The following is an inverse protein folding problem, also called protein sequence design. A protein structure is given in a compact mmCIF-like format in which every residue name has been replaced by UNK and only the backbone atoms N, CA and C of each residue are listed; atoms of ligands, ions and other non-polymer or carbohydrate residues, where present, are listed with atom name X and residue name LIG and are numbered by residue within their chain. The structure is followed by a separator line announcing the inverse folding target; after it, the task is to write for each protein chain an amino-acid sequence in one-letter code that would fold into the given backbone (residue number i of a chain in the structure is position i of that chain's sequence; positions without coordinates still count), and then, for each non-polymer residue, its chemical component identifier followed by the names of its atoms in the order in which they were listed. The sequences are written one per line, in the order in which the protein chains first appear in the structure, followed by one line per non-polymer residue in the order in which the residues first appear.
data_IF_441197821392
#
_entry.id   IF_441197821392
#
_cell.length_a   1.000
_cell.length_b   1.000
_cell.length_c   1.000
_cell.angle_alpha   90.00
_cell.angle_beta   90.00
_cell.angle_gamma   90.00
#
_symmetry.space_group_name_H-M   'P 1'
#
loop_
_entity.id
_entity.type
_entity.pdbx_description
1 polymer ?
#
# COMPACT_ATOMS: atom_id res chain seq x y z
N UNK A 1 -11.28 3.42 25.42
CA UNK A 1 -9.60 4.37 24.87
C UNK A 1 -8.96 2.74 24.80
N UNK A 2 -8.74 2.09 26.78
CA UNK A 2 -7.57 0.84 26.94
C UNK A 2 -7.47 0.02 25.55
N UNK A 3 -8.63 -0.25 25.41
CA UNK A 3 -9.20 -1.39 23.92
C UNK A 3 -8.06 -1.42 22.78
N UNK A 4 -8.83 0.01 22.13
CA UNK A 4 -8.25 0.55 21.15
C UNK A 4 -6.71 1.29 21.09
N UNK A 5 -6.13 1.45 22.27
CA UNK A 5 -4.80 1.79 22.48
C UNK A 5 -4.04 0.37 22.16
N UNK A 6 -4.19 -0.66 22.59
CA UNK A 6 -4.01 -2.02 22.47
C UNK A 6 -3.81 -2.30 21.16
N UNK A 7 -5.70 -2.23 20.28
CA UNK A 7 -5.33 -2.53 19.21
C UNK A 7 -4.44 -1.54 17.99
N UNK A 8 -4.67 -0.47 18.28
CA UNK A 8 -2.92 0.48 17.45
C UNK A 8 -1.92 0.06 17.65
N UNK A 9 -1.53 -0.10 19.03
CA UNK A 9 0.00 -1.14 19.49
C UNK A 9 0.11 -2.32 18.12
N UNK A 10 -0.68 -3.33 18.26
CA UNK A 10 -0.66 -4.17 17.47
C UNK A 10 -0.63 -4.26 15.83
N UNK A 11 -1.32 -3.18 15.60
CA UNK A 11 -1.27 -2.42 14.10
C UNK A 11 0.25 -1.98 13.88
N UNK A 12 0.59 -1.08 14.41
CA UNK A 12 1.86 -0.22 14.52
C UNK A 12 3.09 -1.52 14.42
N UNK A 13 2.60 -2.61 15.77
CA UNK A 13 3.84 -3.03 15.44
C UNK A 13 4.01 -4.45 14.16
N UNK A 14 2.77 -4.64 13.90
CA UNK A 14 2.54 -5.57 12.24
C UNK A 14 3.03 -4.89 11.22
N UNK A 15 2.82 -3.17 11.43
CA UNK A 15 3.69 -2.41 9.95
C UNK A 15 4.75 -2.03 9.69
N UNK A 16 5.64 -2.24 11.26
CA UNK A 16 7.14 -2.39 11.64
C UNK A 16 7.30 -0.86 12.03
N UNK A 17 6.49 -0.16 12.70
CA UNK A 17 6.67 0.72 13.46
C UNK A 17 7.49 0.70 14.82
N UNK A 18 7.61 -0.70 15.23
CA UNK A 18 8.75 -1.51 15.96
C UNK A 18 9.92 -1.68 15.52
N UNK A 19 10.86 -1.57 16.14
CA UNK A 19 12.03 -2.65 15.86
C UNK A 19 12.59 -3.76 16.55
N UNK A 20 13.55 -5.20 16.04
CA UNK A 20 13.49 -6.17 16.74
C UNK A 20 14.42 -6.41 17.78
N UNK A 21 14.98 -5.13 17.88
CA UNK A 21 16.03 -4.07 19.00
C UNK A 21 15.11 -3.97 20.39
N UNK A 22 14.15 -3.49 20.23
CA UNK A 22 12.91 -2.83 21.04
C UNK A 22 12.34 -4.04 21.51
N UNK A 23 12.21 -5.65 20.77
CA UNK A 23 11.84 -6.78 21.48
C UNK A 23 12.51 -7.01 22.39
N UNK A 24 14.19 -6.91 22.78
CA UNK A 24 14.89 -7.01 24.11
C UNK A 24 14.78 -6.40 25.10
N UNK A 25 14.43 -5.31 24.34
CA UNK A 25 14.05 -3.98 26.06
C UNK A 25 12.52 -4.09 26.03
N UNK A 26 11.60 -4.57 25.39
CA UNK A 26 10.37 -4.19 26.25
C UNK A 26 10.06 -5.78 26.82
N UNK A 27 10.37 -6.72 26.87
CA UNK A 27 10.69 -8.03 27.93
C UNK A 27 10.35 -7.21 29.80
N UNK A 28 10.78 -5.90 30.28
CA UNK A 28 10.79 -5.23 30.87
C UNK A 28 10.31 -3.90 31.33
N UNK A 29 9.64 -3.06 30.31
CA UNK A 29 8.26 -2.31 30.18
C UNK A 29 7.24 -2.22 30.76
N UNK A 30 6.81 -0.97 30.99
CA UNK A 30 5.38 -0.99 31.10
C UNK A 30 4.94 -1.40 29.44
N UNK A 31 3.64 -1.96 29.36
CA UNK A 31 2.91 -1.87 27.95
C UNK A 31 2.28 -0.28 27.54
N UNK A 32 2.17 0.43 28.82
CA UNK A 32 1.57 1.82 28.34
C UNK A 32 2.54 2.90 27.99
N UNK A 33 4.26 2.63 28.24
CA UNK A 33 4.99 3.50 28.26
C UNK A 33 5.54 3.12 26.87
N UNK A 34 5.33 1.74 25.89
CA UNK A 34 5.66 1.18 24.96
C UNK A 34 5.11 1.68 23.79
N UNK A 35 3.50 1.96 24.16
CA UNK A 35 2.40 2.32 23.79
C UNK A 35 2.16 3.79 23.44
N UNK A 36 2.82 4.64 24.66
CA UNK A 36 3.30 6.02 23.71
C UNK A 36 4.55 6.19 22.96
N UNK A 37 5.70 5.58 23.07
CA UNK A 37 6.95 5.67 22.10
C UNK A 37 6.30 5.84 20.99
N UNK A 38 5.70 4.54 20.75
CA UNK A 38 5.12 3.80 19.02
C UNK A 38 4.27 5.23 18.89
N UNK A 39 3.08 5.46 19.38
CA UNK A 39 2.31 6.19 18.99
C UNK A 39 2.96 7.96 18.95
N UNK A 40 3.97 8.52 19.88
CA UNK A 40 4.77 9.96 19.05
C UNK A 40 5.69 8.99 18.24
N UNK A 41 6.18 8.07 17.77
CA UNK A 41 6.92 7.89 16.54
C UNK A 41 6.37 7.95 15.41
N UNK A 42 5.38 7.40 15.55
CA UNK A 42 3.80 7.65 14.61
C UNK A 42 3.74 8.47 13.96
N UNK A 43 3.11 9.54 14.95
CA UNK A 43 3.27 10.89 14.93
C UNK A 43 4.14 11.56 14.09
N UNK A 44 5.55 11.45 14.70
CA UNK A 44 6.53 12.38 14.11
C UNK A 44 6.90 11.74 12.63
N UNK A 45 7.19 10.51 12.29
CA UNK A 45 6.94 9.94 10.88
C UNK A 45 5.56 10.23 9.84
N UNK A 46 4.34 10.58 10.83
CA UNK A 46 3.06 10.91 9.91
C UNK A 46 2.66 12.05 9.51
N UNK A 47 3.85 12.90 10.67
CA UNK A 47 3.62 14.72 10.55
C UNK A 47 2.18 15.08 11.07
N UNK A 48 2.03 14.31 12.67
CA UNK A 48 0.62 14.22 12.82
C UNK A 48 0.90 15.16 14.87
N UNK A 49 2.43 15.31 14.86
CA UNK A 49 3.00 16.06 16.36
C UNK A 49 1.68 16.91 17.23
N UNK A 50 1.05 17.40 16.13
CA UNK A 50 -0.26 18.56 16.67
C UNK A 50 -1.58 17.61 17.27
N UNK A 51 -1.49 16.31 16.70
CA UNK A 51 -3.26 15.65 17.23
C UNK A 51 -3.01 14.91 18.42
N UNK A 52 -3.60 15.07 19.11
CA UNK A 52 -3.81 14.19 20.78
C UNK A 52 -3.58 12.90 20.58
N UNK A 53 -3.03 11.95 21.37
CA UNK A 53 -2.72 10.46 21.58
C UNK A 53 -4.02 9.76 21.19
N UNK A 54 -5.15 10.42 21.84
CA UNK A 54 -6.55 9.74 21.35
C UNK A 54 -7.29 9.41 19.86
N UNK A 55 -7.33 10.93 19.38
CA UNK A 55 -7.24 11.06 17.60
C UNK A 55 -6.52 10.46 16.39
N UNK A 56 -5.14 10.01 17.61
CA UNK A 56 -4.33 9.30 16.16
C UNK A 56 -4.44 7.83 16.81
N UNK A 57 -4.55 7.60 18.02
CA UNK A 57 -5.21 5.96 18.16
C UNK A 57 -6.40 5.60 17.28
N UNK A 58 -7.59 6.41 17.20
CA UNK A 58 -8.89 6.50 16.09
C UNK A 58 -8.50 6.16 14.80
N UNK A 59 -7.61 7.50 14.61
CA UNK A 59 -6.62 7.10 13.28
C UNK A 59 -6.50 5.49 12.88
N UNK A 60 -4.94 5.36 13.47
CA UNK A 60 -4.61 4.23 13.47
C UNK A 60 -5.44 2.93 13.22
N UNK A 61 -6.47 3.23 14.32
CA UNK A 61 -7.62 2.13 14.32
C UNK A 61 -8.58 1.83 13.22
N UNK A 62 -8.66 2.99 12.82
CA UNK A 62 -9.99 2.94 12.15
C UNK A 62 -10.17 3.81 10.93
N UNK A 63 -8.88 4.56 10.32
CA UNK A 63 -8.80 5.33 9.56
C UNK A 63 -8.77 3.94 8.20
N UNK A 64 -9.01 3.47 7.01
CA UNK A 64 -8.98 2.67 6.07
C UNK A 64 -7.36 2.94 5.53
N UNK A 65 -6.72 2.12 4.92
CA UNK A 65 -5.21 1.84 4.63
C UNK A 65 -4.62 0.70 4.12
N UNK A 66 -3.56 1.01 3.00
CA UNK A 66 -3.39 -0.23 2.76
C UNK A 66 -2.60 -1.02 3.44
N UNK A 67 -2.60 -2.34 3.51
CA UNK A 67 -2.18 -3.82 4.47
C UNK A 67 -0.54 -4.01 4.69
N UNK A 68 0.09 -3.46 3.53
CA UNK A 68 1.61 -3.57 3.41
C UNK A 68 1.93 -2.82 4.64
N UNK A 69 3.56 -3.57 5.41
CA UNK A 69 4.42 -2.33 5.91
C UNK A 69 4.56 -1.42 5.56
N UNK A 70 4.49 -0.47 5.88
CA UNK A 70 4.92 1.33 5.88
C UNK A 70 6.32 0.76 5.72
N UNK A 71 7.48 0.16 6.35
CA UNK A 71 8.67 0.25 6.67
C UNK A 71 9.04 -1.51 6.60
N UNK A 72 9.57 -1.81 4.82
CA UNK A 72 10.28 -3.26 4.85
C UNK A 72 11.72 -3.34 5.62
N UNK A 73 11.72 -4.19 6.28
CA UNK A 73 13.15 -4.90 6.95
C UNK A 73 14.12 -4.84 6.63
N UNK A 74 15.04 -4.09 5.81
CA UNK A 74 15.67 -4.14 5.34
C UNK A 74 16.23 -2.29 5.42
N UNK A 75 15.45 -1.39 6.05
CA UNK A 75 15.15 -0.07 5.77
C UNK A 75 15.24 0.55 7.23
N UNK A 76 15.05 -0.33 8.35
CA UNK A 76 15.08 0.35 9.15
C UNK A 76 16.25 0.91 10.31
N UNK A 77 17.24 1.28 9.59
CA UNK A 77 18.45 2.05 10.10
C UNK A 77 18.49 3.64 9.08
N UNK A 78 17.39 3.83 8.33
CA UNK A 78 17.40 5.04 7.82
C UNK A 78 16.19 6.20 8.04
N UNK A 79 16.00 5.61 9.12
CA UNK A 79 14.85 6.64 10.35
C UNK A 79 15.58 7.73 10.93
N UNK A 80 17.00 8.30 10.08
CA UNK A 80 17.52 9.01 10.83
C UNK A 80 17.47 10.19 10.02
N UNK A 81 17.28 10.10 8.82
CA UNK A 81 17.13 11.07 7.16
C UNK A 81 16.01 11.32 6.90
N UNK A 82 15.72 12.59 7.71
CA UNK A 82 13.92 13.14 7.31
C UNK A 82 14.06 13.48 5.46
N UNK A 83 15.39 13.81 4.81
CA UNK A 83 15.11 14.43 3.42
C UNK A 83 14.32 12.68 2.34
N UNK A 84 14.76 11.44 2.69
CA UNK A 84 14.98 9.99 2.25
C UNK A 84 13.63 9.38 3.02
N UNK A 85 12.78 9.89 3.93
CA UNK A 85 11.50 9.64 4.54
C UNK A 85 10.34 10.10 4.03
N UNK A 86 10.65 11.21 3.13
CA UNK A 86 9.56 11.59 2.58
C UNK A 86 8.54 10.99 0.95
N UNK A 87 9.49 10.35 0.47
CA UNK A 87 9.41 9.77 -1.01
C UNK A 87 9.36 8.14 -1.25
N UNK A 88 7.85 7.85 -1.36
CA UNK A 88 7.84 6.46 -1.98
C UNK A 88 9.25 5.72 -2.25
N UNK A 89 10.01 5.05 -1.81
CA UNK A 89 11.09 4.11 -1.55
C UNK A 89 11.12 3.07 -2.57
N UNK A 90 12.18 2.57 -3.16
CA UNK A 90 12.42 1.09 -3.78
C UNK A 90 12.36 0.40 -2.47
N UNK A 91 11.69 -0.83 -2.67
CA UNK A 91 11.32 -1.95 -1.07
C UNK A 91 12.59 -2.85 -1.75
N UNK A 92 13.57 -2.45 -2.77
CA UNK A 92 15.11 -3.27 -2.94
C UNK A 92 14.37 -4.32 -3.71
N UNK A 93 13.25 -4.16 -4.26
CA UNK A 93 12.38 -4.98 -5.34
C UNK A 93 12.03 -4.61 -6.32
N UNK A 94 12.34 -4.96 -7.77
CA UNK A 94 11.74 -4.20 -8.88
C UNK A 94 11.90 -5.44 -10.11
N UNK A 95 11.17 -5.49 -11.03
CA UNK A 95 11.28 -6.03 -12.46
C UNK A 95 12.25 -6.06 -12.50
N UNK A 96 12.85 -7.05 -13.41
CA UNK A 96 14.24 -6.93 -14.30
C UNK A 96 13.80 -6.72 -15.65
N UNK A 97 13.63 -5.87 -16.29
CA UNK A 97 13.04 -5.42 -17.65
C UNK A 97 13.43 -6.39 -18.43
N UNK A 98 14.81 -6.76 -18.49
CA UNK A 98 15.22 -7.53 -19.66
C UNK A 98 14.54 -8.88 -19.62
N UNK A 99 14.52 -9.55 -18.79
CA UNK A 99 13.63 -11.04 -18.16
C UNK A 99 12.03 -10.60 -18.55
N UNK A 100 11.27 -9.45 -19.41
CA UNK A 100 10.03 -9.07 -19.85
C UNK A 100 9.62 -9.16 -21.12
N UNK A 101 10.97 -9.33 -22.14
CA UNK A 101 10.87 -9.59 -23.41
C UNK A 101 11.32 -8.16 -24.24
N UNK A 102 11.36 -7.64 -25.04
CA UNK A 102 11.45 -6.77 -26.11
C UNK A 102 10.62 -5.98 -27.05
N UNK A 103 9.27 -5.17 -26.52
CA UNK A 103 9.44 -4.54 -25.48
C UNK A 103 9.03 -5.57 -24.03
N UNK A 104 9.49 -4.77 -22.87
CA UNK A 104 8.77 -5.25 -21.66
C UNK A 104 7.73 -5.50 -21.46
N UNK A 105 6.82 -6.29 -21.18
CA UNK A 105 4.85 -7.04 -21.30
C UNK A 105 5.37 -7.84 -19.74
N UNK A 106 4.10 -7.28 -18.98
CA UNK A 106 3.75 -7.85 -17.63
C UNK A 106 2.23 -8.09 -17.97
N UNK A 107 1.99 -9.55 -17.60
CA UNK A 107 0.41 -9.42 -17.93
C UNK A 107 -0.09 -9.75 -16.66
N UNK A 108 -1.53 -8.98 -16.60
CA UNK A 108 -2.42 -9.27 -15.56
C UNK A 108 -3.65 -9.89 -15.72
N UNK A 109 -4.23 -10.36 -14.54
CA UNK A 109 -5.61 -11.27 -14.36
C UNK A 109 -6.83 -10.53 -12.97
N UNK A 110 -7.75 -10.48 -13.18
CA UNK A 110 -8.89 -10.43 -12.66
C UNK A 110 -9.52 -11.97 -12.27
N UNK A 111 -9.18 -11.98 -11.64
CA UNK A 111 -9.48 -13.76 -10.48
C UNK A 111 -11.29 -13.60 -10.35
N UNK A 112 -11.49 -12.67 -9.49
CA UNK A 112 -12.88 -12.63 -9.24
C UNK A 112 -13.20 -11.15 -9.29
N UNK A 113 -14.52 -10.48 -9.16
CA UNK A 113 -15.13 -9.10 -9.32
C UNK A 113 -16.21 -9.12 -7.90
N UNK A 114 -16.23 -8.27 -7.25
CA UNK A 114 -16.88 -7.86 -6.47
C UNK A 114 -18.07 -7.84 -7.38
N UNK A 115 -19.55 -8.21 -5.89
CA UNK A 115 -20.82 -8.53 -7.16
C UNK A 115 -21.24 -6.96 -7.23
N UNK A 116 -21.32 -5.76 -6.54
CA UNK A 116 -22.12 -4.77 -6.39
C UNK A 116 -21.45 -4.04 -7.20
N UNK A 117 -20.49 -3.68 -8.08
CA UNK A 117 -20.06 -2.84 -9.28
C UNK A 117 -19.96 -4.03 -10.02
N UNK A 118 -20.57 -3.53 -11.82
CA UNK A 118 -20.64 -3.85 -13.00
C UNK A 118 -19.02 -4.40 -13.33
N UNK A 119 -18.65 -5.34 -13.88
CA UNK A 119 -17.23 -5.86 -14.16
C UNK A 119 -16.96 -4.86 -15.32
N UNK A 120 -17.42 -4.08 -16.00
CA UNK A 120 -16.89 -3.42 -16.99
C UNK A 120 -16.29 -2.19 -16.64
N UNK A 121 -17.22 -1.56 -15.02
CA UNK A 121 -16.69 -0.52 -14.59
C UNK A 121 -15.20 -0.96 -13.36
N UNK A 122 -15.43 -2.20 -13.13
CA UNK A 122 -14.32 -2.62 -12.32
C UNK A 122 -12.70 -2.81 -13.25
N UNK A 123 -13.24 -3.57 -14.38
CA UNK A 123 -11.87 -3.96 -15.75
C UNK A 123 -11.26 -2.11 -15.90
N UNK A 124 -12.21 -1.41 -15.96
CA UNK A 124 -12.18 0.10 -17.07
C UNK A 124 -10.90 0.80 -15.58
N UNK A 125 -11.30 0.75 -14.07
CA UNK A 125 -10.52 1.25 -12.83
C UNK A 125 -9.49 0.59 -12.79
N UNK A 126 -9.15 -0.39 -13.13
CA UNK A 126 -8.20 -1.44 -13.05
C UNK A 126 -7.06 -1.18 -14.10
N UNK A 127 -7.85 -1.02 -15.55
CA UNK A 127 -7.09 -0.37 -16.79
C UNK A 127 -6.47 1.03 -16.34
N UNK A 128 -7.21 1.94 -15.83
CA UNK A 128 -6.88 2.87 -16.03
C UNK A 128 -5.37 3.39 -14.97
N UNK A 129 -5.92 2.21 -13.69
CA UNK A 129 -4.32 2.50 -12.71
C UNK A 129 -3.11 1.82 -13.25
N UNK A 130 -3.41 0.73 -14.20
CA UNK A 130 -2.05 0.51 -14.59
C UNK A 130 -1.74 1.52 -15.59
N UNK A 131 -2.90 2.17 -16.91
CA UNK A 131 -2.39 3.16 -18.07
C UNK A 131 -1.62 4.43 -16.96
N UNK A 132 -1.67 4.69 -15.77
CA UNK A 132 -1.57 5.41 -14.61
C UNK A 132 0.06 5.84 -15.30
N UNK A 133 0.66 4.32 -15.03
CA UNK A 133 1.65 3.99 -14.32
C UNK A 133 2.71 3.24 -15.57
N UNK A 134 1.75 2.94 -16.59
CA UNK A 134 2.68 3.31 -18.15
C UNK A 134 3.23 3.56 -18.37
N UNK A 135 2.72 5.32 -18.23
CA UNK A 135 3.07 6.98 -18.78
C UNK A 135 4.79 6.71 -18.43
N UNK A 136 5.36 6.49 -17.60
CA UNK A 136 6.90 6.88 -16.89
C UNK A 136 7.47 5.84 -16.23
N UNK A 137 7.20 4.51 -17.04
CA UNK A 137 8.07 3.42 -17.26
C UNK A 137 8.39 2.47 -18.85
N UNK A 138 8.94 1.71 -18.90
CA UNK A 138 8.81 1.03 -20.17
C UNK A 138 8.71 -0.37 -19.94
N UNK A 139 7.22 -0.65 -18.97
CA UNK A 139 6.46 -1.49 -19.12
C UNK A 139 5.28 -1.04 -19.64
N UNK A 140 4.83 -2.49 -20.59
CA UNK A 140 3.42 -1.90 -21.12
C UNK A 140 2.87 -3.18 -20.14
N UNK A 141 1.04 -3.65 -19.54
CA UNK A 141 0.48 -4.04 -19.12
C UNK A 141 -0.51 -4.81 -19.69
N UNK A 142 -0.92 -6.15 -19.90
CA UNK A 142 -1.85 -7.01 -20.42
C UNK A 142 -2.41 -7.66 -19.86
N UNK A 143 -3.83 -7.47 -20.08
CA UNK A 143 -4.72 -8.45 -19.65
C UNK A 143 -5.25 -9.27 -20.04
N UNK A 144 -5.26 -10.69 -19.63
CA UNK A 144 -5.55 -11.86 -20.04
C UNK A 144 -6.31 -12.67 -19.23
N UNK A 145 -7.01 -13.42 -19.90
CA UNK A 145 -8.44 -14.21 -19.09
C UNK A 145 -7.96 -14.56 -17.60
N UNK A 146 -9.18 -15.04 -16.83
CA UNK A 146 -8.86 -15.38 -15.41
C UNK A 146 -8.46 -16.94 -15.16
N UNK A 147 -8.35 -17.88 -16.39
CA UNK A 147 -7.94 -18.99 -16.41
C UNK A 147 -6.95 -19.46 -16.91
N UNK A 148 -6.11 -17.59 -17.45
CA UNK A 148 -5.10 -17.66 -17.77
C UNK A 148 -3.77 -17.72 -16.70
N UNK A 149 -2.36 -17.75 -17.19
CA UNK A 149 -1.44 -18.04 -16.28
C UNK A 149 -0.99 -16.60 -16.24
N UNK A 150 -1.33 -14.95 -15.32
CA UNK A 150 -0.90 -14.09 -15.62
C UNK A 150 0.32 -14.03 -14.37
N UNK A 151 1.56 -12.62 -14.55
CA UNK A 151 2.20 -12.98 -13.81
C UNK A 151 1.38 -11.92 -12.56
N UNK A 152 0.91 -10.85 -12.82
CA UNK A 152 -0.20 -10.00 -11.76
C UNK A 152 -1.47 -10.68 -11.44
N UNK A 153 -2.09 -10.76 -10.72
CA UNK A 153 -3.33 -11.33 -10.46
C UNK A 153 -4.11 -10.32 -9.15
N UNK A 154 -5.67 -10.06 -9.70
CA UNK A 154 -6.24 -9.04 -8.65
C UNK A 154 -7.14 -9.63 -8.13
N UNK A 155 -7.69 -10.01 -6.91
CA UNK A 155 -9.35 -10.96 -6.44
C UNK A 155 -9.48 -9.75 -5.00
N UNK A 156 -10.64 -10.19 -4.86
CA UNK A 156 -11.10 -9.54 -3.70
C UNK A 156 -11.46 -10.81 -2.79
N UNK A 157 -10.76 -11.02 -1.64
CA UNK A 157 -10.56 -11.88 -0.87
C UNK A 157 -11.40 -11.74 0.44
N UNK A 158 -11.16 -12.82 1.23
CA UNK A 158 -12.05 -12.54 2.82
C UNK A 158 -10.65 -12.77 4.13
N UNK A 159 -10.49 -12.41 4.81
CA UNK A 159 -10.06 -12.27 6.33
C UNK A 159 -8.78 -13.47 5.86
N UNK A 160 -8.68 -14.95 6.54
CA UNK A 160 -7.60 -15.30 6.04
C UNK A 160 -7.98 -16.00 4.40
N UNK A 161 -7.40 -15.42 3.65
CA UNK A 161 -7.08 -16.28 2.13
C UNK A 161 -5.58 -16.61 1.81
N UNK A 162 -4.84 -17.48 2.91
CA UNK A 162 -4.32 -18.30 2.50
C UNK A 162 -2.60 -17.45 1.85
N UNK A 163 -2.73 -15.98 3.11
CA UNK A 163 -1.53 -15.63 2.88
C UNK A 163 -0.63 -14.87 3.90
N UNK A 164 0.39 -14.09 3.91
CA UNK A 164 0.98 -13.70 5.25
C UNK A 164 -0.06 -12.53 5.79
N UNK A 165 -0.67 -11.41 5.18
CA UNK A 165 -1.38 -10.76 5.26
C UNK A 165 -2.78 -10.40 5.10
N UNK A 166 -3.16 -10.63 6.07
CA UNK A 166 -4.79 -11.30 6.87
C UNK A 166 -5.57 -10.17 6.84
N UNK A 167 -6.80 -10.16 6.38
CA UNK A 167 -7.57 -8.74 6.03
C UNK A 167 -8.31 -8.93 7.62
N UNK A 168 -8.54 -7.63 8.35
CA UNK A 168 -9.06 -7.62 9.37
C UNK A 168 -10.79 -7.28 9.20
N UNK A 169 -11.43 -7.10 8.23
CA UNK A 169 -12.84 -7.49 8.02
C UNK A 169 -13.59 -5.91 8.77
N UNK A 170 -14.67 -5.95 8.47
CA UNK A 170 -15.85 -4.79 9.44
C UNK A 170 -15.95 -5.30 10.75
N UNK A 171 -15.38 -4.66 11.69
CA UNK A 171 -15.16 -5.20 13.31
C UNK A 171 -16.66 -3.80 13.92
N UNK A 172 -16.88 -2.76 13.39
CA UNK A 172 -17.74 -1.83 13.72
C UNK A 172 -17.79 -0.64 12.88
N UNK A 173 -17.88 -1.21 11.26
CA UNK A 173 -17.51 0.40 10.29
C UNK A 173 -16.68 -0.14 8.83
N UNK A 174 -15.95 0.31 8.24
CA UNK A 174 -14.38 0.21 7.60
C UNK A 174 -13.94 -0.49 8.39
N UNK A 175 -13.00 -2.16 7.73
CA UNK A 175 -11.56 -2.74 8.47
C UNK A 175 -10.76 -1.47 8.00
N UNK A 176 -9.47 -1.80 8.63
CA UNK A 176 -8.30 -0.66 8.56
C UNK A 176 -7.71 -1.09 7.56
N UNK A 177 -7.46 -2.48 6.63
CA UNK A 177 -6.54 -3.13 6.11
C UNK A 177 -7.43 -3.22 4.90
N UNK A 178 -7.58 -2.28 3.49
CA UNK A 178 -8.44 -2.21 2.53
C UNK A 178 -8.18 -2.89 1.55
N UNK A 179 -6.66 -3.18 1.45
CA UNK A 179 -5.92 -4.14 -0.04
C UNK A 179 -4.80 -4.00 0.25
N UNK A 180 -3.64 -5.12 -0.09
CA UNK A 180 -2.54 -5.57 -0.17
C UNK A 180 -2.07 -5.44 -1.41
N UNK A 181 -0.82 -5.59 -1.78
CA UNK A 181 0.01 -6.03 -2.84
C UNK A 181 1.19 -6.66 -2.49
N UNK A 182 1.65 -7.59 -3.25
CA UNK A 182 3.09 -8.33 -3.36
C UNK A 182 3.95 -7.23 -3.78
N UNK A 183 5.31 -7.04 -3.29
CA UNK A 183 6.37 -6.67 -4.30
C UNK A 183 6.50 -7.73 -5.42
N UNK A 184 7.55 -7.11 -6.30
CA UNK A 184 8.43 -7.80 -7.27
C UNK A 184 9.61 -8.77 -6.98
N UNK A 185 9.09 -9.21 -5.49
CA UNK A 185 10.25 -10.28 -5.00
C UNK A 185 9.67 -11.60 -5.60
N UNK A 186 10.24 -12.58 -6.57
CA UNK A 186 9.92 -13.75 -6.52
C UNK A 186 9.91 -14.52 -5.57
N UNK A 187 10.98 -14.57 -4.46
CA UNK A 187 10.56 -15.56 -3.74
C UNK A 187 9.55 -15.56 -2.55
N UNK A 188 8.61 -14.36 -2.75
CA UNK A 188 7.87 -13.61 -1.82
C UNK A 188 6.18 -14.89 -1.92
N UNK A 189 5.57 -15.28 -1.09
CA UNK A 189 4.41 -15.91 -1.47
C UNK A 189 3.15 -15.37 -2.00
N UNK A 190 3.24 -14.10 -1.78
CA UNK A 190 2.34 -13.13 -2.42
C UNK A 190 2.95 -12.73 -3.65
N UNK A 191 3.88 -12.88 -4.35
CA UNK A 191 4.13 -12.45 -5.79
C UNK A 191 3.06 -12.28 -6.62
N UNK A 192 2.95 -11.03 -7.56
CA UNK A 192 2.37 -10.54 -8.35
C UNK A 192 0.89 -10.65 -8.39
N UNK A 193 0.37 -10.59 -6.55
CA UNK A 193 -1.08 -10.33 -5.95
C UNK A 193 -1.10 -9.34 -5.31
N UNK A 194 -2.24 -8.91 -6.16
CA UNK A 194 -3.11 -7.59 -5.45
C UNK A 194 -4.74 -8.03 -4.85
N UNK A 195 -4.82 -8.03 -3.51
CA UNK A 195 -5.81 -8.85 -3.32
C UNK A 195 -6.36 -7.49 -2.33
N UNK A 196 -7.95 -7.30 -3.00
CA UNK A 196 -8.77 -5.95 -2.30
C UNK A 196 -9.52 -7.04 -0.76
N UNK A 197 -9.82 -5.87 -0.06
CA UNK A 197 -10.75 -6.77 1.11
C UNK A 197 -12.15 -6.80 0.81
N UNK A 198 -12.98 -7.57 0.52
CA UNK A 198 -13.97 -7.73 0.01
C UNK A 198 -15.11 -7.35 1.12
N UNK A 199 -14.40 -7.76 2.76
CA UNK A 199 -15.75 -7.09 3.74
C UNK A 199 -15.53 -5.53 3.61
N UNK A 200 -15.29 -5.08 2.65
CA UNK A 200 -15.16 -3.71 2.60
C UNK A 200 -16.33 -2.94 1.63
N UNK A 201 -16.67 -1.67 1.46
CA UNK A 201 -18.05 -1.31 -0.04
C UNK A 201 -17.11 -0.65 -0.53
N UNK A 202 -16.95 -1.24 -1.82
CA UNK A 202 -16.17 -0.74 -3.00
C UNK A 202 -17.11 0.14 -3.79
N UNK A 203 -16.77 1.28 -4.52
CA UNK A 203 -17.42 1.80 -5.41
C UNK A 203 -16.14 2.55 -6.60
N UNK A 204 -16.53 3.00 -7.86
CA UNK A 204 -15.98 3.42 -8.67
C UNK A 204 -16.04 4.76 -9.01
N UNK A 205 -17.70 5.39 -8.07
CA UNK A 205 -18.07 6.46 -7.99
C UNK A 205 -18.34 6.48 -6.40
N UNK A 206 -17.36 6.71 -5.26
CA UNK A 206 -17.94 6.91 -4.09
C UNK A 206 -18.53 8.05 -3.76
N UNK A 207 -19.85 7.80 -2.94
CA UNK A 207 -20.86 8.97 -2.38
C UNK A 207 -20.91 9.32 -1.57
N UNK A 208 -19.61 9.15 -0.32
CA UNK A 208 -19.46 9.42 0.95
C UNK A 208 -18.41 8.36 1.87
N UNK A 209 -17.97 8.98 2.89
CA UNK A 209 -16.69 8.23 3.89
C UNK A 209 -17.64 6.60 3.95
N UNK A 210 -17.85 5.81 3.21
CA UNK A 210 -18.25 4.95 3.75
C UNK A 210 -17.82 4.05 2.64
N UNK A 211 -17.86 4.73 1.60
CA UNK A 211 -17.38 3.78 0.29
C UNK A 211 -15.62 3.62 -0.17
N UNK A 212 -15.40 3.07 -0.74
CA UNK A 212 -13.67 2.96 -0.83
C UNK A 212 -13.66 2.82 -2.17
N UNK A 213 -12.97 4.11 -2.92
CA UNK A 213 -12.76 4.00 -4.08
C UNK A 213 -11.69 3.10 -4.72
N UNK A 214 -12.17 2.26 -5.35
CA UNK A 214 -11.61 0.92 -6.41
C UNK A 214 -10.44 1.03 -7.06
N UNK A 215 -10.65 2.68 -7.74
CA UNK A 215 -9.69 3.22 -8.58
C UNK A 215 -8.82 3.69 -7.85
N UNK A 216 -8.74 4.20 -7.28
CA UNK A 216 -7.41 4.86 -5.87
C UNK A 216 -7.03 3.67 -5.38
N UNK A 217 -7.13 2.92 -4.80
CA UNK A 217 -6.69 1.64 -4.62
C UNK A 217 -5.76 0.95 -5.43
N UNK A 218 -6.50 0.62 -6.63
CA UNK A 218 -5.80 0.10 -7.50
C UNK A 218 -4.94 0.78 -8.18
N UNK A 219 -4.77 1.79 -8.17
CA UNK A 219 -3.56 2.84 -8.06
C UNK A 219 -2.61 2.84 -7.11
N UNK A 220 -2.44 2.46 -6.56
CA UNK A 220 -1.67 2.65 -4.73
C UNK A 220 -1.35 0.99 -5.21
N UNK A 221 -1.66 0.16 -5.06
CA UNK A 221 -1.74 -1.22 -5.14
C UNK A 221 -0.76 -1.91 -6.09
N UNK A 222 -0.95 -0.99 -7.00
CA UNK A 222 0.41 -1.11 -8.42
C UNK A 222 1.56 -0.54 -8.26
N UNK A 223 1.70 0.50 -7.49
CA UNK A 223 3.00 1.18 -7.02
C UNK A 223 3.39 -0.30 -6.50
N UNK A 224 2.89 -0.82 -5.56
CA UNK A 224 3.55 -1.72 -4.90
C UNK A 224 3.83 -2.96 -5.54
N UNK A 225 3.02 -3.59 -6.51
CA UNK A 225 3.58 -4.48 -7.11
C UNK A 225 4.79 -3.82 -8.06
N UNK A 226 4.97 -2.81 -8.84
CA UNK A 226 6.19 -1.97 -9.18
C UNK A 226 7.23 -2.03 -8.40
N UNK A 227 7.28 -2.25 -7.23
CA UNK A 227 8.33 -2.03 -6.39
C UNK A 227 8.21 -1.02 -5.07
N UNK A 228 7.59 0.22 -5.20
CA UNK A 228 7.19 1.06 -4.23
C UNK A 228 7.06 1.02 -2.84
N UNK A 229 7.66 1.47 -2.14
CA UNK A 229 7.06 1.44 -0.69
C UNK A 229 6.45 2.14 -0.14
N UNK A 230 5.75 2.26 0.67
CA UNK A 230 4.30 3.73 1.28
C UNK A 230 5.49 4.82 1.10
N UNK A 231 4.86 5.93 1.03
CA UNK A 231 5.19 7.43 1.07
C UNK A 231 4.70 8.32 2.12
N UNK A 232 5.32 8.93 3.23
CA UNK A 232 4.85 9.70 4.59
C UNK A 232 4.02 11.01 3.93
N UNK A 233 4.57 11.02 2.74
CA UNK A 233 3.69 12.67 2.21
C UNK A 233 1.97 11.99 2.38
N UNK A 234 1.41 12.93 3.21
CA UNK A 234 -0.19 12.77 2.36
C UNK A 234 -0.40 14.05 1.39
N UNK A 235 -1.40 12.87 0.51
CA UNK A 235 -1.79 12.93 -0.60
C UNK A 235 -1.24 12.53 -1.94
N UNK A 236 0.11 11.59 -1.47
CA UNK A 236 1.00 11.16 -2.28
C UNK A 236 -0.28 9.59 -2.78
N UNK A 237 0.41 9.32 -4.22
CA UNK A 237 -0.62 8.20 -4.01
C UNK A 237 -0.38 6.83 -3.61
N UNK A 238 1.22 6.68 -2.82
CA UNK A 238 1.89 5.79 -2.65
C UNK A 238 1.81 5.71 -0.58
N UNK A 239 0.93 7.33 -0.08
CA UNK A 239 1.02 7.76 0.95
C UNK A 239 -0.18 6.34 1.73
N UNK A 240 0.26 5.72 3.11
CA UNK A 240 -0.43 4.56 3.78
C UNK A 240 -2.12 5.00 3.67
N UNK A 241 -2.26 5.86 4.48
CA UNK A 241 -3.84 5.76 4.63
C UNK A 241 -4.89 5.95 3.29
N UNK A 242 -6.13 6.17 3.29
CA UNK A 242 -6.67 5.96 2.14
C UNK A 242 -7.53 7.15 2.60
N UNK A 243 -7.00 8.40 1.90
CA UNK A 243 -8.21 9.68 2.33
C UNK A 243 -8.88 9.95 1.23
N UNK A 244 -9.61 9.31 0.58
CA UNK A 244 -10.35 9.63 -0.04
C UNK A 244 -10.09 9.38 -1.94
N UNK A 245 -10.77 10.12 -2.46
CA UNK A 245 -10.50 9.55 -4.00
C UNK A 245 -9.17 10.43 -4.52
N UNK A 246 -7.97 9.40 -4.56
CA UNK A 246 -6.94 10.04 -5.25
C UNK A 246 -6.51 8.95 -6.57
N UNK A 247 -6.58 9.60 -7.84
CA UNK A 247 -6.91 8.84 -8.97
C UNK A 247 -5.60 9.00 -10.14
N UNK A 248 -4.74 9.78 -9.68
CA UNK A 248 -3.50 10.98 -10.71
C UNK A 248 -2.47 10.68 -9.89
N UNK A 249 -1.26 10.36 -10.37
CA UNK A 249 0.11 10.24 -9.95
C UNK A 249 0.58 11.55 -9.85
N UNK A 250 1.33 12.51 -8.20
CA UNK A 250 1.93 13.21 -8.08
C UNK A 250 3.45 13.68 -8.73
N UNK A 251 3.95 14.19 -8.98
CA UNK A 251 4.84 14.52 -9.30
C UNK A 251 6.18 13.28 -8.73
N UNK A 252 6.14 13.55 -7.29
CA UNK A 252 6.73 12.50 -6.32
C UNK A 252 6.46 11.08 -6.78
N UNK A 253 5.26 10.59 -6.60
CA UNK A 253 5.31 9.62 -7.08
C UNK A 253 6.02 9.35 -8.24
N UNK A 254 5.79 9.90 -9.82
CA UNK A 254 6.63 10.10 -10.71
C UNK A 254 7.91 10.30 -10.65
N UNK A 255 8.78 10.47 -9.72
CA UNK A 255 10.13 10.91 -9.52
C UNK A 255 10.55 9.22 -8.84
N UNK A 256 9.88 9.16 -7.82
CA UNK A 256 9.99 7.65 -7.30
C UNK A 256 10.22 6.07 -8.32
N UNK A 257 8.99 6.41 -9.34
CA UNK A 257 9.08 5.04 -10.16
C UNK A 257 10.23 5.05 -11.10
N UNK A 258 10.51 6.36 -11.66
CA UNK A 258 11.57 6.43 -12.60
C UNK A 258 12.71 6.39 -11.70
N UNK A 259 13.09 6.66 -10.83
CA UNK A 259 14.51 6.40 -10.20
C UNK A 259 14.63 4.61 -9.44
N UNK A 260 13.65 4.19 -9.37
CA UNK A 260 13.17 2.85 -9.01
C UNK A 260 13.76 2.31 -10.81
N UNK A 261 13.60 2.60 -11.80
CA UNK A 261 13.94 1.93 -12.67
C UNK A 261 14.78 2.58 -13.62
N UNK A 262 15.37 3.36 -13.11
CA UNK A 262 17.29 4.62 -13.41
C UNK A 262 16.73 4.89 -14.49
N UNK A 263 15.77 5.19 -14.84
CA UNK A 263 15.02 6.36 -15.61
C UNK A 263 15.17 7.75 -15.87
N UNK A 264 16.37 7.86 -16.42
CA UNK A 264 17.17 9.49 -16.39
C UNK A 264 15.36 10.48 -16.59
N UNK A 265 15.48 11.21 -16.04
CA UNK A 265 14.46 12.63 -16.05
C UNK A 265 14.82 13.32 -17.47
N UNK A 266 14.57 12.91 -18.36
CA UNK A 266 15.12 13.71 -19.82
C UNK A 266 14.34 15.09 -19.31
N UNK A 267 16.11 15.90 -19.02
CA UNK A 267 15.67 17.73 -18.71
C UNK A 267 15.80 17.90 -20.22
N UNK A 268 14.20 18.25 -20.45
CA UNK A 268 14.09 18.82 -22.11
C UNK A 268 14.84 20.48 -21.41
N UNK A 269 15.94 20.81 -21.96
CA UNK A 269 16.41 22.06 -22.05
C UNK A 269 16.03 22.46 -23.30
N UNK A 270 15.09 22.79 -23.16
CA UNK A 270 14.61 23.66 -24.77
C UNK A 270 14.74 25.32 -24.27
#
# INVERSE_FOLDING_TARGET
MAHLKRLAIQILANRGYLNVTDDIFLRNRDVDEIANDLIENYKYLQNKTEMSNDEVIEQIVFRPKCGNSTFVRNQRHLIHNENILRFAKSSGYKFNLSSLGNPPVISYSIKNYYPQIHKDDIEQAVRYAFDEWEQFIPISFRRTNPNENSIIKLSWEQRNHNCVLKFDGRRTGRGNSVAHAGYPDIHSSIFGQIHFDYDEIWSVNPRNDMEIDLQSVTLHEVGHILGLEHSLIEGEVMYEDYIGINRRLTMDDIQSIKDLYNLRSRIFFT
#
